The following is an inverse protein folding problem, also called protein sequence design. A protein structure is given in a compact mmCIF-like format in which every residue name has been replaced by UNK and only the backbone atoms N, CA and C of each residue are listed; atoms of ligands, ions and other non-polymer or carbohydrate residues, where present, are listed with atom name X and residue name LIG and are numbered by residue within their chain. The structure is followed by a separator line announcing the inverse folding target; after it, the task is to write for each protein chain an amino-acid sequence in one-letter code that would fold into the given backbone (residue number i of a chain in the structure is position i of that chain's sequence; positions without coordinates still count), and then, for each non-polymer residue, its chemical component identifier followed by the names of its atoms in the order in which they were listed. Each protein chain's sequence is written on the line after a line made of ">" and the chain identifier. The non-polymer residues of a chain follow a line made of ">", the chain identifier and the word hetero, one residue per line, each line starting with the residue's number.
data_IF_880810236670
#
_entry.id   IF_880810236670
#
_cell.length_a   1.000
_cell.length_b   1.000
_cell.length_c   1.000
_cell.angle_alpha   90.00
_cell.angle_beta   90.00
_cell.angle_gamma   90.00
#
_symmetry.space_group_name_H-M   'P 1'
#
loop_
_entity.id
_entity.type
_entity.pdbx_description
1 polymer ?
#
# COMPACT_ATOMS: atom_id res chain seq x y z
N UNK A 1 -16.46 -0.66 19.15
CA UNK A 1 -15.20 -1.48 18.39
C UNK A 1 -14.27 -2.31 19.35
N UNK A 2 -14.65 -3.41 19.37
CA UNK A 2 -13.85 -4.23 20.06
C UNK A 2 -12.36 -4.14 20.31
N UNK A 3 -11.41 -3.87 18.80
CA UNK A 3 -10.11 -3.55 18.71
C UNK A 3 -9.98 -2.40 19.61
N UNK A 4 -10.69 -1.66 20.08
CA UNK A 4 -10.51 0.12 20.33
C UNK A 4 -10.55 -0.61 22.03
N UNK A 5 -11.35 -1.31 22.39
CA UNK A 5 -11.31 -1.61 23.65
C UNK A 5 -10.58 -2.56 24.37
N UNK A 6 -10.01 -3.72 23.71
CA UNK A 6 -8.54 -4.46 23.84
C UNK A 6 -7.74 -3.86 23.82
N UNK A 7 -7.13 -2.78 22.89
CA UNK A 7 -6.09 -2.27 23.46
C UNK A 7 -6.20 -1.22 24.50
N UNK A 8 -6.93 -0.68 24.95
CA UNK A 8 -6.94 -0.14 25.72
C UNK A 8 -6.76 -0.55 27.35
N UNK A 9 -7.63 -1.98 27.10
CA UNK A 9 -7.80 -2.88 28.15
C UNK A 9 -6.07 -3.14 28.56
N UNK A 10 -5.67 -3.36 27.25
CA UNK A 10 -4.51 -3.91 27.01
C UNK A 10 -3.42 -2.96 28.02
N UNK A 11 -3.24 -1.94 27.70
CA UNK A 11 -2.57 -0.75 28.16
C UNK A 11 -2.87 -0.14 29.48
N UNK A 12 -4.31 -0.17 29.74
CA UNK A 12 -4.72 0.05 31.29
C UNK A 12 -4.53 -1.28 32.64
N UNK A 13 -3.40 -2.17 31.62
CA UNK A 13 -3.20 -3.73 33.26
C UNK A 13 -4.00 -4.47 33.18
N UNK A 14 -5.54 -4.26 32.70
CA UNK A 14 -6.87 -4.98 32.95
C UNK A 14 -6.35 -6.52 32.10
N UNK A 15 -4.99 -6.83 31.16
CA UNK A 15 -4.82 -8.39 30.22
C UNK A 15 -3.95 -8.87 30.62
N UNK A 16 -2.83 -8.09 30.90
CA UNK A 16 -1.49 -8.86 31.21
C UNK A 16 -1.09 -7.89 31.82
N UNK A 17 -0.10 -8.19 32.82
CA UNK A 17 0.78 -7.44 34.56
C UNK A 17 1.50 -6.66 34.02
N UNK A 18 2.50 -5.26 34.31
CA UNK A 18 2.84 -4.11 33.44
C UNK A 18 4.34 -4.50 33.02
N UNK A 19 4.75 -5.81 33.52
CA UNK A 19 6.35 -6.76 33.44
C UNK A 19 5.83 -6.85 32.13
N UNK A 20 4.67 -7.51 31.51
CA UNK A 20 4.52 -8.30 30.81
C UNK A 20 4.68 -7.27 29.86
N UNK A 21 3.28 -6.24 29.81
CA UNK A 21 2.99 -5.31 28.87
C UNK A 21 4.50 -4.63 27.91
N UNK A 22 5.88 -4.50 29.55
CA UNK A 22 6.77 -3.88 29.53
C UNK A 22 7.58 -4.56 28.52
N UNK A 23 7.62 -6.31 28.47
CA UNK A 23 8.28 -6.85 27.87
C UNK A 23 7.95 -6.70 26.09
N UNK A 24 6.35 -6.93 26.16
CA UNK A 24 5.55 -6.66 24.46
C UNK A 24 6.30 -5.44 23.88
N UNK A 25 6.64 -4.44 24.42
CA UNK A 25 6.98 -2.77 24.08
C UNK A 25 8.55 -2.64 23.68
N UNK A 26 9.00 -3.94 24.05
CA UNK A 26 10.31 -4.35 23.67
C UNK A 26 10.70 -4.67 22.28
N UNK A 27 11.18 -3.55 21.20
CA UNK A 27 11.05 -3.37 20.10
C UNK A 27 12.37 -3.84 19.72
N UNK A 28 12.54 -5.29 18.76
CA UNK A 28 13.84 -5.28 18.25
C UNK A 28 13.57 -6.14 16.30
N UNK A 29 14.50 -5.12 16.28
CA UNK A 29 14.19 -4.94 14.67
C UNK A 29 12.89 -4.54 14.05
N UNK A 30 12.09 -3.66 14.76
CA UNK A 30 11.00 -2.97 14.43
C UNK A 30 9.72 -3.64 15.08
N UNK A 31 9.96 -5.44 15.80
CA UNK A 31 9.01 -5.93 15.77
C UNK A 31 8.88 -5.71 17.75
N UNK A 32 8.00 -5.96 18.27
CA UNK A 32 7.71 -6.31 19.69
C UNK A 32 6.76 -7.55 19.79
N UNK A 33 6.63 -8.22 20.73
CA UNK A 33 6.33 -9.18 20.97
C UNK A 33 3.87 -9.53 21.01
N UNK A 34 3.59 -9.11 19.54
CA UNK A 34 2.34 -9.17 19.35
C UNK A 34 1.86 -7.38 19.00
N UNK A 35 3.22 -6.59 19.22
CA UNK A 35 2.90 -5.36 19.07
C UNK A 35 3.97 -4.76 17.99
N UNK A 36 3.61 -3.92 17.17
CA UNK A 36 4.48 -2.90 16.27
C UNK A 36 4.83 -1.59 16.82
N UNK A 37 5.65 -1.03 16.76
CA UNK A 37 5.85 0.35 17.14
C UNK A 37 6.04 1.37 15.45
N UNK A 38 5.06 2.12 15.70
CA UNK A 38 4.04 2.77 14.71
C UNK A 38 4.70 3.77 14.88
N UNK A 39 5.72 5.07 13.95
CA UNK A 39 6.01 6.55 13.67
C UNK A 39 4.76 7.43 13.44
N UNK A 40 4.60 8.32 14.07
CA UNK A 40 3.77 9.55 13.73
C UNK A 40 4.24 10.56 13.67
N UNK A 41 5.08 11.08 12.84
CA UNK A 41 6.26 12.73 13.40
C UNK A 41 7.05 12.20 14.59
N UNK A 42 7.06 13.38 15.66
CA UNK A 42 7.26 13.17 16.99
C UNK A 42 6.33 12.29 18.16
N UNK A 43 5.48 11.83 17.38
CA UNK A 43 4.78 10.63 18.37
C UNK A 43 5.17 9.21 17.81
N UNK A 44 4.94 8.11 18.84
CA UNK A 44 4.52 6.73 18.28
C UNK A 44 3.69 6.27 18.99
N UNK A 45 3.00 5.44 18.25
CA UNK A 45 2.32 4.22 18.97
C UNK A 45 2.88 2.92 19.27
N UNK A 46 1.90 2.33 19.72
CA UNK A 46 1.70 0.72 19.49
C UNK A 46 0.67 -0.06 19.38
N UNK A 47 0.90 -0.81 18.46
CA UNK A 47 -0.25 -1.73 17.72
C UNK A 47 -0.18 -2.93 16.49
N UNK A 48 -0.90 -2.90 15.93
CA UNK A 48 -0.75 -4.11 14.89
C UNK A 48 -1.43 -3.82 14.04
N UNK A 49 -1.40 -4.64 12.99
CA UNK A 49 -2.37 -4.76 11.45
C UNK A 49 -2.41 -6.05 10.63
N UNK A 50 -3.34 -6.62 10.25
CA UNK A 50 -3.68 -7.84 9.81
C UNK A 50 -4.58 -7.47 8.31
N UNK A 51 -4.25 -8.60 7.61
CA UNK A 51 -4.54 -8.76 6.36
C UNK A 51 -5.45 -10.08 6.00
N UNK A 52 -6.33 -10.42 5.46
CA UNK A 52 -6.87 -11.91 4.68
C UNK A 52 -7.70 -11.91 3.80
N UNK A 53 -7.69 -12.33 2.89
CA UNK A 53 -8.71 -12.46 2.03
C UNK A 53 -9.35 -11.15 1.60
N UNK A 54 -8.36 -9.68 1.31
CA UNK A 54 -8.14 -8.53 0.95
C UNK A 54 -9.43 -7.82 2.10
N UNK A 55 -9.45 -8.36 3.16
CA UNK A 55 -9.76 -7.57 4.04
C UNK A 55 -8.51 -7.08 4.85
N UNK A 56 -8.95 -5.54 5.58
CA UNK A 56 -7.56 -5.39 6.19
C UNK A 56 -7.93 -4.92 7.67
N UNK A 57 -7.36 -4.37 8.54
CA UNK A 57 -7.49 -4.12 9.47
C UNK A 57 -6.44 -3.81 10.56
N UNK A 58 -6.18 -2.30 11.22
CA UNK A 58 -5.44 -1.91 12.19
C UNK A 58 -5.80 -1.57 13.40
N UNK A 59 -5.02 -1.64 14.70
CA UNK A 59 -5.31 -0.57 15.82
C UNK A 59 -4.24 -0.26 16.52
N UNK A 60 -4.13 0.75 16.87
CA UNK A 60 -2.71 1.81 17.35
C UNK A 60 -3.29 2.42 18.90
N UNK A 61 -2.11 2.53 19.49
CA UNK A 61 -2.75 2.96 21.06
C UNK A 61 -1.32 3.79 21.64
N UNK A 62 -1.90 5.36 21.45
CA UNK A 62 -0.43 6.44 21.56
C UNK A 62 -0.57 6.43 23.06
N UNK A 63 0.71 5.85 23.80
CA UNK A 63 0.30 5.94 25.08
C UNK A 63 0.48 7.47 26.21
N UNK A 64 1.21 8.30 25.01
CA UNK A 64 1.34 9.33 25.73
C UNK A 64 -0.03 10.62 25.37
N UNK A 65 -0.54 10.54 24.43
CA UNK A 65 -1.67 11.41 24.30
C UNK A 65 -2.95 10.16 24.83
N UNK A 66 -3.20 9.54 25.20
CA UNK A 66 -4.22 8.25 25.95
C UNK A 66 -5.05 8.15 24.59
N UNK A 67 -4.79 7.97 22.93
CA UNK A 67 -5.72 7.71 22.26
C UNK A 67 -5.37 6.23 21.06
N UNK A 68 -6.55 5.82 21.20
CA UNK A 68 -6.70 4.10 20.49
C UNK A 68 -7.39 4.95 19.06
N UNK A 69 -7.05 4.11 18.13
CA UNK A 69 -7.60 4.28 17.10
C UNK A 69 -7.43 2.59 16.13
N UNK A 70 -8.35 2.60 15.40
CA UNK A 70 -8.90 0.91 15.33
C UNK A 70 -9.93 1.33 13.80
N UNK A 71 -9.27 0.81 12.43
CA UNK A 71 -10.60 0.77 11.56
C UNK A 71 -10.24 -0.36 10.95
N UNK A 72 -11.32 -1.41 10.03
CA UNK A 72 -11.16 -1.96 9.47
C UNK A 72 -11.95 -1.79 7.91
N UNK A 73 -11.14 -2.52 7.08
CA UNK A 73 -11.86 -2.18 5.62
C UNK A 73 -12.17 -3.88 4.78
N UNK A 74 -12.75 -4.00 3.94
CA UNK A 74 -13.30 -5.09 3.03
C UNK A 74 -13.05 -4.97 1.93
N UNK A 75 -11.63 -4.46 1.48
CA UNK A 75 -11.63 -4.07 0.29
C UNK A 75 -9.80 -3.56 0.96
N UNK A 76 -8.50 -3.35 -0.38
CA UNK A 76 -7.86 -2.84 -0.03
C UNK A 76 -7.18 -2.27 -1.66
N UNK A 77 -7.93 -1.21 -2.19
CA UNK A 77 -7.54 -0.68 -3.08
C UNK A 77 -6.69 0.06 -3.08
N UNK A 78 -6.60 0.85 -1.58
CA UNK A 78 -6.06 2.00 -1.30
C UNK A 78 -5.19 1.25 0.17
N UNK A 79 -3.81 2.13 -0.34
CA UNK A 79 -3.36 1.48 1.31
C UNK A 79 -3.58 2.02 2.46
N UNK A 80 -3.70 1.02 3.44
CA UNK A 80 -4.57 1.12 4.87
C UNK A 80 -3.17 2.28 5.33
N UNK A 81 -2.02 2.22 5.89
CA UNK A 81 -0.90 2.93 6.14
C UNK A 81 -1.47 4.58 5.62
N UNK A 82 -1.56 5.13 4.54
CA UNK A 82 -2.24 6.07 4.16
C UNK A 82 -3.60 6.99 4.62
N UNK A 83 -4.68 5.35 5.00
CA UNK A 83 -5.76 5.65 5.84
C UNK A 83 -5.51 6.63 7.15
N UNK A 84 -4.57 5.53 8.17
CA UNK A 84 -3.84 5.61 8.86
C UNK A 84 -3.59 7.16 9.68
N UNK A 85 -2.81 7.46 8.43
CA UNK A 85 -2.08 8.63 8.41
C UNK A 85 -2.63 9.98 8.31
N UNK A 86 -4.08 9.75 7.27
CA UNK A 86 -5.15 10.67 6.74
C UNK A 86 -5.87 10.84 8.44
N UNK A 87 -6.08 9.73 8.97
CA UNK A 87 -7.01 10.35 10.28
C UNK A 87 -5.94 10.94 11.24
N UNK A 88 -4.79 10.08 11.51
CA UNK A 88 -4.38 10.68 12.32
C UNK A 88 -3.27 12.76 12.57
N UNK A 89 -3.71 12.61 10.84
CA UNK A 89 -2.86 14.21 10.85
C UNK A 89 -4.45 14.97 10.72
N UNK A 90 -5.65 14.30 10.50
CA UNK A 90 -6.65 14.82 10.85
C UNK A 90 -7.21 14.90 12.36
N UNK A 91 -6.76 14.33 13.41
CA UNK A 91 -6.80 13.98 14.91
C UNK A 91 -5.75 14.81 15.16
N UNK A 92 -4.37 15.02 15.23
CA UNK A 92 -3.45 16.02 15.36
C UNK A 92 -3.14 16.77 15.15
N UNK A 93 -4.26 17.45 14.31
CA UNK A 93 -4.16 18.64 13.27
C UNK A 93 -3.00 19.27 12.40
N UNK A 94 -2.26 18.00 12.11
CA UNK A 94 -1.07 18.17 11.20
C UNK A 94 -2.34 18.00 9.65
N UNK A 95 -1.30 18.89 8.67
CA UNK A 95 -1.36 18.67 7.02
C UNK A 95 -1.61 17.88 6.83
N UNK A 96 -2.36 17.12 5.59
CA UNK A 96 -2.68 16.02 5.29
C UNK A 96 -2.74 15.71 3.86
N UNK A 97 -2.57 15.56 2.67
CA UNK A 97 -3.18 15.40 1.54
C UNK A 97 -4.49 14.46 1.18
N UNK A 98 -5.70 15.16 0.81
CA UNK A 98 -6.87 13.94 0.65
C UNK A 98 -6.26 13.16 -0.74
N UNK A 99 -6.56 11.92 -0.89
CA UNK A 99 -5.83 10.87 -1.35
C UNK A 99 -6.43 11.54 -3.10
N UNK A 100 -5.88 11.57 -3.90
CA UNK A 100 -6.65 12.05 -5.22
C UNK A 100 -6.95 10.58 -5.66
N UNK A 101 -8.29 10.38 -5.78
CA UNK A 101 -9.21 9.37 -6.60
C UNK A 101 -8.74 9.61 -8.25
N UNK A 102 -8.05 9.79 -9.11
CA UNK A 102 -8.24 10.07 -10.54
C UNK A 102 -9.01 9.06 -10.88
N UNK A 103 -10.86 8.97 -10.81
CA UNK A 103 -11.63 8.42 -11.48
C UNK A 103 -11.75 8.39 -12.59
N UNK A 104 -10.47 9.06 -13.99
CA UNK A 104 -10.94 9.20 -15.12
C UNK A 104 -10.64 7.66 -15.62
N UNK A 105 -11.69 7.01 -15.63
CA UNK A 105 -11.62 5.85 -15.84
C UNK A 105 -11.21 5.80 -17.83
N UNK A 106 -10.46 5.09 -18.02
CA UNK A 106 -9.56 5.07 -19.85
C UNK A 106 -10.80 4.05 -20.19
N UNK A 107 -11.07 4.44 -21.38
CA UNK A 107 -12.26 3.44 -22.25
C UNK A 107 -11.37 2.63 -22.44
N UNK A 108 -11.76 1.12 -22.70
CA UNK A 108 -11.44 0.21 -23.43
C UNK A 108 -10.36 0.58 -24.48
N UNK A 109 -11.01 1.58 -25.45
CA UNK A 109 -10.13 1.87 -26.73
C UNK A 109 -9.04 2.48 -26.23
N UNK A 110 -9.11 3.33 -25.45
CA UNK A 110 -7.88 4.35 -24.58
C UNK A 110 -6.74 3.05 -24.50
N UNK A 111 -7.08 1.65 -23.60
CA UNK A 111 -6.28 0.89 -23.08
C UNK A 111 -5.62 -0.06 -23.97
N UNK A 112 -6.24 0.02 -25.45
CA UNK A 112 -5.49 -0.85 -26.18
C UNK A 112 -4.02 -0.10 -26.67
N UNK A 113 -3.93 1.07 -26.37
CA UNK A 113 -2.74 1.76 -26.75
C UNK A 113 -1.82 1.51 -26.10
N UNK A 114 -1.59 0.71 -24.86
CA UNK A 114 -0.85 0.11 -23.77
C UNK A 114 -0.50 -1.29 -24.01
N UNK A 115 -1.39 -1.84 -24.55
CA UNK A 115 -1.60 -3.36 -24.83
C UNK A 115 -0.34 -3.77 -25.68
N UNK A 116 0.45 -5.33 -25.34
CA UNK A 116 1.49 -5.99 -25.80
C UNK A 116 2.64 -6.50 -25.23
N UNK A 117 3.55 -7.06 -25.54
CA UNK A 117 4.99 -7.61 -25.07
C UNK A 117 5.57 -6.50 -25.10
N UNK A 118 6.07 -5.95 -23.83
CA UNK A 118 7.29 -5.23 -24.13
C UNK A 118 8.83 -5.79 -23.01
N UNK A 119 10.28 -5.96 -23.68
CA UNK A 119 10.97 -6.33 -23.76
C UNK A 119 12.06 -5.04 -23.17
N UNK A 120 13.27 -5.35 -22.33
CA UNK A 120 14.02 -4.69 -21.91
C UNK A 120 15.28 -5.23 -21.89
N UNK A 121 16.86 -4.63 -22.21
CA UNK A 121 18.52 -5.12 -22.51
C UNK A 121 18.61 -5.03 -20.66
N UNK A 122 17.63 -4.17 -19.84
CA UNK A 122 18.42 -4.37 -18.61
C UNK A 122 17.36 -5.15 -17.39
N UNK A 123 16.08 -5.75 -18.11
CA UNK A 123 15.43 -6.45 -17.01
C UNK A 123 15.62 -8.09 -17.73
N UNK A 124 16.01 -9.19 -17.18
CA UNK A 124 15.53 -10.70 -17.43
C UNK A 124 13.96 -10.88 -17.96
N UNK A 125 13.33 -10.28 -17.85
CA UNK A 125 12.14 -11.25 -18.39
C UNK A 125 10.74 -9.99 -19.11
N UNK A 126 10.28 -10.57 -20.18
CA UNK A 126 9.24 -9.34 -20.95
C UNK A 126 8.04 -9.32 -19.69
N UNK A 127 7.79 -8.36 -20.04
CA UNK A 127 6.07 -8.02 -19.84
C UNK A 127 5.04 -7.60 -20.32
N UNK A 128 4.28 -8.32 -20.90
CA UNK A 128 2.16 -8.59 -21.41
C UNK A 128 1.88 -7.70 -20.53
N UNK A 129 1.51 -6.52 -21.33
CA UNK A 129 0.50 -5.69 -20.90
C UNK A 129 -0.87 -6.31 -21.79
N UNK A 130 -1.80 -6.76 -20.92
CA UNK A 130 -2.99 -6.86 -21.67
C UNK A 130 -4.39 -6.48 -21.32
N UNK A 131 -5.29 -6.89 -21.53
CA UNK A 131 -6.94 -6.45 -20.78
C UNK A 131 -7.78 -7.00 -20.35
N UNK A 132 -8.32 -6.79 -19.05
CA UNK A 132 -9.18 -7.45 -18.37
C UNK A 132 -10.24 -6.53 -18.36
N UNK A 133 -11.58 -6.57 -19.31
CA UNK A 133 -12.80 -5.36 -19.71
C UNK A 133 -11.62 -3.90 -19.75
N UNK A 134 -12.51 -3.31 -18.63
CA UNK A 134 -11.80 -1.71 -18.47
C UNK A 134 -10.24 -1.33 -17.26
N UNK A 135 -9.70 -3.17 -17.31
CA UNK A 135 -8.66 -2.93 -16.62
C UNK A 135 -7.59 -3.15 -17.30
N UNK A 136 -6.00 -2.29 -17.33
CA UNK A 136 -4.95 -2.81 -17.60
C UNK A 136 -4.26 -4.46 -16.72
N UNK A 137 -3.97 -5.43 -17.48
CA UNK A 137 -2.75 -6.60 -16.95
C UNK A 137 -1.57 -6.72 -16.78
N UNK A 138 -0.79 -6.64 -15.84
CA UNK A 138 0.73 -6.67 -15.97
C UNK A 138 1.09 -8.42 -16.22
N UNK A 139 2.20 -8.91 -16.58
CA UNK A 139 2.36 -10.12 -16.43
C UNK A 139 3.65 -10.69 -16.65
N UNK A 140 4.47 -10.68 -15.96
CA UNK A 140 5.85 -10.85 -16.10
C UNK A 140 6.09 -12.05 -16.50
N UNK A 141 6.92 -12.71 -17.59
CA UNK A 141 7.41 -14.18 -18.14
C UNK A 141 7.37 -14.78 -16.95
N UNK A 142 6.40 -15.87 -17.21
CA UNK A 142 6.60 -17.15 -15.81
C UNK A 142 6.21 -16.54 -14.54
N UNK A 143 5.41 -15.91 -14.52
CA UNK A 143 4.69 -14.70 -12.94
C UNK A 143 3.44 -15.33 -13.49
N UNK A 144 2.53 -14.70 -12.23
CA UNK A 144 0.91 -14.72 -12.27
C UNK A 144 0.67 -12.53 -12.81
N UNK A 145 -0.49 -12.47 -13.43
CA UNK A 145 -0.76 -11.72 -13.99
C UNK A 145 -1.42 -10.55 -12.72
N UNK A 146 -1.45 -9.30 -12.76
CA UNK A 146 -1.76 -8.43 -11.52
C UNK A 146 -2.27 -7.52 -12.08
N UNK A 147 -3.35 -6.62 -11.69
CA UNK A 147 -4.30 -4.93 -12.24
C UNK A 147 -3.26 -4.25 -12.42
N UNK A 148 -3.63 -3.03 -13.29
CA UNK A 148 -2.85 -2.00 -12.78
C UNK A 148 -3.78 -0.83 -12.92
N UNK A 149 -3.09 0.15 -11.67
CA UNK A 149 -4.44 1.09 -11.65
C UNK A 149 -4.19 2.50 -12.46
N UNK A 150 -4.92 2.96 -12.88
CA UNK A 150 -4.13 4.46 -13.34
C UNK A 150 -4.39 5.39 -12.47
N UNK A 151 -3.21 6.30 -12.65
CA UNK A 151 -2.52 7.11 -11.54
C UNK A 151 -2.86 8.55 -12.73
N UNK A 152 -3.29 8.88 -14.20
CA UNK A 152 -2.79 9.74 -14.75
C UNK A 152 -2.02 10.11 -15.60
N UNK A 153 -1.68 10.44 -16.52
CA UNK A 153 -0.61 10.71 -17.69
C UNK A 153 0.08 9.75 -17.65
N UNK A 154 -1.02 8.88 -18.17
CA UNK A 154 -0.12 7.18 -18.86
C UNK A 154 0.43 6.56 -17.73
N UNK A 155 0.56 6.60 -16.65
CA UNK A 155 1.21 6.68 -15.17
C UNK A 155 0.10 5.22 -14.72
N UNK A 156 0.74 4.01 -14.15
CA UNK A 156 -0.19 2.86 -13.92
C UNK A 156 1.11 2.40 -13.19
N UNK A 157 0.14 1.76 -11.50
CA UNK A 157 0.69 1.32 -10.47
C UNK A 157 0.21 -0.20 -9.93
N UNK A 158 1.33 -0.59 -9.04
CA UNK A 158 0.35 -1.61 -8.23
C UNK A 158 1.32 -1.81 -7.19
N UNK A 159 0.78 -1.13 -6.08
CA UNK A 159 1.35 -0.67 -4.78
C UNK A 159 1.70 -1.97 -3.98
N UNK A 160 0.78 -3.20 -4.57
CA UNK A 160 1.33 -4.10 -3.62
C UNK A 160 2.91 -4.94 -3.62
N UNK A 161 3.32 -4.58 -4.94
CA UNK A 161 4.95 -4.68 -5.53
C UNK A 161 5.45 -3.45 -5.39
N UNK A 162 4.83 -2.42 -5.00
CA UNK A 162 6.03 -0.80 -5.61
C UNK A 162 6.51 -0.68 -6.67
N UNK A 163 5.05 -1.35 -7.91
CA UNK A 163 5.42 -1.30 -9.27
C UNK A 163 4.94 -0.10 -9.73
N UNK A 164 5.82 1.29 -10.79
CA UNK A 164 5.34 2.25 -11.50
C UNK A 164 5.74 1.73 -12.66
N UNK A 165 4.97 2.03 -13.70
CA UNK A 165 4.75 1.81 -14.97
C UNK A 165 4.39 3.07 -15.82
N UNK A 166 5.42 4.01 -16.08
CA UNK A 166 5.38 5.38 -17.17
C UNK A 166 5.30 4.97 -18.29
N UNK A 167 3.94 4.75 -19.05
CA UNK A 167 3.96 4.49 -20.43
C UNK A 167 4.41 6.28 -21.57
N UNK A 168 5.35 5.78 -22.40
CA UNK A 168 5.19 6.87 -23.85
C UNK A 168 4.50 5.92 -24.91
N UNK A 169 2.99 6.37 -25.13
CA UNK A 169 2.93 5.74 -26.45
C UNK A 169 3.49 5.80 -27.94
N UNK A 170 3.80 7.55 -27.72
CA UNK A 170 4.65 7.62 -29.31
C UNK A 170 5.72 7.16 -29.32
N UNK A 171 6.63 6.55 -28.37
CA UNK A 171 7.64 5.68 -28.70
C UNK A 171 7.44 3.88 -28.58
N UNK A 172 6.25 3.71 -27.97
CA UNK A 172 5.68 2.18 -27.95
C UNK A 172 7.01 1.29 -27.32
N UNK A 173 6.68 2.55 -25.87
CA UNK A 173 7.76 2.01 -24.81
C UNK A 173 7.28 2.32 -22.89
N UNK A 174 7.76 2.04 -22.00
CA UNK A 174 7.51 2.25 -21.02
C UNK A 174 8.47 2.28 -20.44
N UNK A 175 8.45 3.05 -19.04
CA UNK A 175 9.84 2.68 -17.96
C UNK A 175 9.03 2.40 -16.63
N UNK A 176 9.97 1.40 -16.45
CA UNK A 176 9.37 0.49 -15.12
C UNK A 176 9.93 1.12 -13.90
N UNK A 177 9.52 1.45 -12.80
CA UNK A 177 10.38 1.53 -11.89
C UNK A 177 9.74 1.14 -10.69
N UNK A 178 11.15 0.20 -9.67
CA UNK A 178 10.44 -0.55 -8.95
C UNK A 178 11.88 -0.92 -7.91
N UNK A 179 11.25 -0.85 -6.80
CA UNK A 179 12.86 -1.25 -5.84
C UNK A 179 13.90 0.11 -5.70
N UNK A 180 13.46 1.30 -6.45
CA UNK A 180 14.26 2.49 -5.92
C UNK A 180 15.43 2.55 -7.79
N UNK A 181 15.13 1.09 -8.42
CA UNK A 181 15.43 1.41 -9.82
C UNK A 181 14.47 1.62 -11.07
N UNK A 182 15.13 2.06 -12.19
CA UNK A 182 14.46 2.49 -13.35
C UNK A 182 14.84 1.55 -14.76
N UNK A 183 13.55 0.83 -15.38
CA UNK A 183 14.05 0.12 -16.37
C UNK A 183 13.25 0.38 -17.98
N UNK A 184 14.12 0.62 -18.84
CA UNK A 184 13.26 0.94 -20.29
C UNK A 184 12.28 -0.62 -20.91
N UNK A 185 11.74 -0.49 -21.14
CA UNK A 185 10.85 -1.35 -21.85
C UNK A 185 10.58 -1.00 -23.46
N UNK A 186 10.65 -1.76 -24.55
CA UNK A 186 10.11 -1.61 -25.61
C UNK A 186 9.06 -2.13 -26.42
N UNK A 187 8.08 -1.78 -27.15
CA UNK A 187 7.03 -3.00 -27.64
C UNK A 187 8.19 -3.68 -28.14
N UNK A 188 7.73 -5.03 -28.29
CA UNK A 188 7.84 -6.26 -29.22
C UNK A 188 7.77 -5.86 -30.62
N UNK A 189 7.56 -6.46 -32.00
CA UNK A 189 7.19 -6.03 -33.04
C UNK A 189 6.30 -7.01 -33.31
#
# INVERSE_FOLDING_TARGET
>A
NNLVTFIEALFNGKLVSDSSLANMKKIREGLGMGLFRIPFYDRFAYGHNGSIDGFGSTYSYFPKDSVAISYCTNGMVYPMNDILIGILSIYFNRKYELPAFNTKALTETELDSYTGTYSSKDFPLAITISKDGAVLMAQATGQSQFPLEYEGNAVFKFDPAGIIIQFDTGKKSFTLKQAGREYLFTKDN
#
